data_IF_045006432470
#
_entry.id   IF_045006432470
#
_cell.length_a   1.000
_cell.length_b   1.000
_cell.length_c   1.000
_cell.angle_alpha   90.00
_cell.angle_beta   90.00
_cell.angle_gamma   90.00
#
_symmetry.space_group_name_H-M   'P 1'
#
loop_
_entity.id
_entity.type
_entity.pdbx_description
1 polymer ?
#
# COMPACT_ATOMS: atom_id res chain seq x y z
N UNK A 1 15.64 4.32 -11.41
CA UNK A 1 16.78 4.97 -11.77
C UNK A 1 16.75 6.68 -11.38
N UNK A 2 17.89 6.90 -11.67
CA UNK A 2 18.53 8.44 -11.34
C UNK A 2 19.53 8.76 -12.12
N UNK A 3 18.99 9.98 -12.43
CA UNK A 3 19.97 10.90 -13.32
C UNK A 3 21.40 11.09 -12.47
N UNK A 4 22.57 11.23 -13.26
CA UNK A 4 24.28 11.03 -12.78
C UNK A 4 24.01 11.96 -13.85
N UNK A 5 24.02 12.29 -14.99
CA UNK A 5 24.49 13.49 -16.21
C UNK A 5 22.88 13.42 -17.32
N UNK A 6 22.93 14.51 -17.55
CA UNK A 6 22.00 14.84 -18.42
C UNK A 6 22.75 14.67 -19.93
N UNK A 7 21.93 14.34 -20.87
CA UNK A 7 22.85 14.24 -22.19
C UNK A 7 23.34 15.87 -22.58
N UNK A 8 24.40 15.97 -23.59
CA UNK A 8 25.13 17.14 -24.43
C UNK A 8 25.15 17.16 -25.99
N UNK A 9 25.61 17.67 -25.92
CA UNK A 9 26.00 18.02 -27.84
C UNK A 9 26.51 16.49 -27.96
N UNK A 10 27.49 15.65 -27.16
CA UNK A 10 28.33 14.98 -27.28
C UNK A 10 28.02 13.38 -26.48
N UNK A 11 27.36 13.72 -26.19
CA UNK A 11 27.37 12.53 -24.91
C UNK A 11 25.58 12.31 -24.60
N UNK A 12 25.27 11.16 -24.43
CA UNK A 12 23.89 10.47 -23.80
C UNK A 12 24.09 11.05 -22.30
N UNK A 13 22.63 10.61 -21.93
CA UNK A 13 21.95 10.34 -20.91
C UNK A 13 22.42 9.29 -19.94
N UNK A 14 23.19 9.39 -18.51
CA UNK A 14 23.73 8.52 -17.90
C UNK A 14 22.54 8.06 -16.66
N UNK A 15 22.19 7.18 -16.82
CA UNK A 15 21.56 6.62 -15.71
C UNK A 15 21.90 5.39 -14.70
N UNK A 16 21.48 5.52 -13.13
CA UNK A 16 22.06 4.97 -11.97
C UNK A 16 21.23 3.92 -11.37
N UNK A 17 21.03 3.02 -10.91
CA UNK A 17 20.03 1.80 -10.46
C UNK A 17 20.02 2.83 -9.22
N UNK A 18 18.73 2.66 -8.73
CA UNK A 18 18.39 3.17 -7.18
C UNK A 18 18.55 2.30 -6.67
N UNK A 19 19.01 3.02 -5.11
CA UNK A 19 19.96 1.93 -3.80
C UNK A 19 18.69 1.35 -3.65
N UNK A 20 18.93 0.03 -2.51
CA UNK A 20 17.96 -0.55 -1.63
C UNK A 20 17.19 0.34 -1.14
N UNK A 21 15.84 -0.44 -0.96
CA UNK A 21 15.13 0.56 -0.45
C UNK A 21 14.40 2.10 -1.07
N UNK A 22 14.82 2.29 -2.19
CA UNK A 22 14.60 3.26 -3.16
C UNK A 22 14.02 3.11 -4.47
N UNK A 23 12.93 4.24 -4.70
CA UNK A 23 12.38 3.92 -6.03
C UNK A 23 12.14 5.33 -7.03
N UNK A 24 11.98 4.83 -8.24
CA UNK A 24 10.95 5.73 -9.21
C UNK A 24 10.38 5.13 -9.78
N UNK A 25 8.99 5.69 -10.01
CA UNK A 25 7.77 4.84 -10.50
C UNK A 25 7.65 5.09 -12.13
N UNK A 26 8.03 6.38 -12.22
CA UNK A 26 8.09 6.72 -13.72
C UNK A 26 9.51 7.08 -14.57
N UNK A 27 9.63 7.43 -16.14
CA UNK A 27 10.53 7.79 -16.77
C UNK A 27 10.66 9.49 -15.83
N UNK A 28 11.76 9.66 -15.51
CA UNK A 28 12.09 11.27 -15.00
C UNK A 28 13.94 11.85 -15.19
N UNK A 29 13.62 12.95 -14.81
CA UNK A 29 15.28 13.59 -14.85
C UNK A 29 15.89 14.10 -13.68
N UNK A 30 15.17 13.06 -12.39
CA UNK A 30 15.65 13.83 -11.14
C UNK A 30 17.00 12.69 -10.88
N UNK A 31 18.02 14.12 -10.23
CA UNK A 31 19.27 13.32 -9.61
C UNK A 31 19.37 12.23 -8.87
N UNK A 32 18.26 11.90 -8.03
CA UNK A 32 17.99 10.91 -6.65
C UNK A 32 16.55 9.76 -6.91
N UNK A 33 16.71 9.39 -5.61
CA UNK A 33 15.14 7.96 -6.01
C UNK A 33 14.88 8.39 -4.53
N UNK A 34 13.08 8.18 -5.04
CA UNK A 34 12.38 8.64 -3.94
C UNK A 34 12.58 7.34 -2.61
N UNK A 35 12.88 7.74 -1.47
CA UNK A 35 12.65 6.69 -0.53
C UNK A 35 11.39 5.56 -0.40
N UNK A 36 10.94 4.19 -0.52
CA UNK A 36 10.39 3.81 0.41
C UNK A 36 9.56 4.31 1.45
N UNK A 37 8.24 3.87 1.40
CA UNK A 37 7.64 4.32 2.38
C UNK A 37 7.44 2.97 3.24
N UNK A 38 7.23 3.51 4.72
CA UNK A 38 6.92 2.58 5.77
C UNK A 38 5.66 2.43 6.02
N UNK A 39 5.53 1.37 6.47
CA UNK A 39 3.70 0.65 6.31
C UNK A 39 3.85 1.19 8.65
N UNK A 40 2.88 2.03 8.96
CA UNK A 40 3.11 2.37 10.45
C UNK A 40 2.26 1.54 10.53
N UNK A 41 2.91 0.45 11.34
CA UNK A 41 1.66 -0.90 12.42
C UNK A 41 0.99 0.06 13.30
N UNK A 42 1.66 0.83 14.08
CA UNK A 42 0.94 1.72 15.28
C UNK A 42 -0.28 2.44 15.04
N UNK A 43 -0.20 3.18 13.53
CA UNK A 43 -1.60 3.08 12.98
C UNK A 43 -2.33 2.09 12.14
N UNK A 44 -1.84 0.47 12.46
CA UNK A 44 -2.57 -0.91 12.39
C UNK A 44 -1.83 -0.86 10.82
N UNK A 45 -1.22 -0.19 9.72
CA UNK A 45 -0.94 -0.84 8.77
C UNK A 45 -0.19 -2.30 8.83
N UNK A 46 -0.02 -3.00 7.93
CA UNK A 46 1.03 -4.44 7.15
C UNK A 46 1.46 -3.78 6.26
N UNK A 47 2.38 -4.50 5.95
CA UNK A 47 3.56 -4.40 4.53
C UNK A 47 2.68 -5.86 4.10
N UNK A 48 2.28 -5.48 2.74
CA UNK A 48 1.76 -6.68 1.57
C UNK A 48 2.29 -7.16 0.71
N UNK A 49 2.66 -6.24 0.18
CA UNK A 49 4.41 -5.94 -0.61
C UNK A 49 6.03 -5.30 -0.56
N UNK A 50 6.66 -5.77 -0.89
CA UNK A 50 7.59 -5.28 -1.04
C UNK A 50 7.94 -4.06 -2.09
N UNK A 51 8.46 -3.14 -1.53
CA UNK A 51 9.13 -1.95 -2.42
C UNK A 51 10.20 -2.87 -3.68
N UNK A 52 9.91 -1.97 -4.49
CA UNK A 52 11.02 -2.44 -5.89
C UNK A 52 11.55 -1.56 -6.38
N UNK A 53 12.75 -1.51 -7.24
CA UNK A 53 13.10 -0.19 -7.58
C UNK A 53 12.35 0.61 -8.95
N UNK A 54 11.32 0.16 -8.98
CA UNK A 54 10.30 0.69 -9.97
C UNK A 54 8.50 1.05 -9.27
N UNK A 55 8.69 1.26 -7.98
CA UNK A 55 7.44 0.54 -7.13
C UNK A 55 7.42 1.02 -5.55
N UNK A 56 7.03 1.76 -5.17
CA UNK A 56 6.96 1.81 -3.67
C UNK A 56 6.15 0.23 -2.80
N UNK A 57 7.13 0.45 -1.29
CA UNK A 57 5.82 -0.59 -0.68
C UNK A 57 4.46 -0.35 -0.62
N UNK A 58 3.68 -1.44 -0.51
CA UNK A 58 2.08 -1.55 -0.48
C UNK A 58 2.09 -1.58 0.78
N UNK A 59 0.99 -0.74 1.63
CA UNK A 59 0.81 -0.83 2.92
C UNK A 59 -1.32 -1.52 2.91
N UNK A 60 -1.55 -2.06 3.52
CA UNK A 60 -2.69 -2.54 3.91
C UNK A 60 -2.91 -2.51 5.50
N UNK A 61 -4.67 -2.25 5.63
CA UNK A 61 -4.77 -2.48 7.44
C UNK A 61 -4.38 -4.31 7.42
N UNK A 62 -4.01 -4.09 8.96
CA UNK A 62 -3.75 -5.44 9.50
C UNK A 62 -5.45 -6.30 9.58
N UNK A 63 -5.16 -7.91 9.34
CA UNK A 63 -6.57 -8.55 9.60
C UNK A 63 -7.22 -8.34 10.42
N UNK A 64 -8.46 -7.97 10.29
CA UNK A 64 -9.83 -7.33 11.21
C UNK A 64 -9.66 -5.99 11.30
N UNK A 65 -8.95 -5.37 10.53
CA UNK A 65 -9.03 -3.84 10.45
C UNK A 65 -9.65 -3.10 8.95
N UNK A 66 -10.07 -2.03 9.37
CA UNK A 66 -10.26 -1.45 7.87
C UNK A 66 -9.83 0.22 8.23
N UNK A 67 -10.57 1.09 6.91
CA UNK A 67 -9.56 2.04 7.06
C UNK A 67 -10.77 2.96 7.43
N UNK A 68 -10.66 4.10 8.26
CA UNK A 68 -11.00 4.78 9.42
C UNK A 68 -12.15 5.72 8.33
N UNK A 69 -11.32 5.98 7.07
CA UNK A 69 -12.17 7.45 6.20
C UNK A 69 -11.70 6.67 4.66
N UNK A 70 -12.00 7.35 4.12
CA UNK A 70 -11.46 7.44 2.46
C UNK A 70 -9.74 7.68 2.12
N UNK A 71 -9.53 8.40 2.91
CA UNK A 71 -7.95 9.03 2.57
C UNK A 71 -7.20 7.73 3.51
N UNK A 72 -8.06 6.74 4.50
CA UNK A 72 -6.97 5.64 5.21
C UNK A 72 -5.54 6.17 5.61
N UNK A 73 -5.76 6.96 6.40
CA UNK A 73 -4.94 7.59 7.18
C UNK A 73 -4.54 7.02 8.35
N UNK A 74 -5.95 6.12 8.99
CA UNK A 74 -5.53 4.79 10.08
C UNK A 74 -6.55 3.94 10.04
N UNK A 75 -6.09 2.33 10.29
CA UNK A 75 -6.84 1.38 9.83
C UNK A 75 -7.57 1.30 11.67
N UNK A 76 -8.74 1.13 11.79
CA UNK A 76 -9.58 0.72 12.97
C UNK A 76 -9.99 -0.96 12.93
N UNK A 77 -10.51 -1.15 14.07
CA UNK A 77 -10.93 -2.72 14.46
C UNK A 77 -12.19 -2.47 13.70
N UNK A 78 -12.60 -3.52 12.67
CA UNK A 78 -13.95 -4.02 11.96
C UNK A 78 -14.37 -4.77 13.51
N UNK A 79 -16.00 -4.21 14.06
CA UNK A 79 -16.81 -4.41 14.29
C UNK A 79 -17.43 -6.26 14.57
N UNK A 80 -17.10 -6.99 15.27
CA UNK A 80 -17.54 -8.46 15.46
C UNK A 80 -18.71 -8.21 14.78
N UNK A 81 -19.73 -9.31 14.28
CA UNK A 81 -21.07 -9.68 13.48
C UNK A 81 -21.48 -9.60 15.21
N UNK A 82 -23.31 -9.63 15.03
CA UNK A 82 -24.30 -9.36 16.32
C UNK A 82 -24.05 -11.09 16.56
N UNK A 83 -24.57 -11.33 17.26
CA UNK A 83 -25.33 -12.64 18.05
C UNK A 83 -26.08 -13.09 16.87
N UNK A 84 -25.97 -14.02 16.26
CA UNK A 84 -26.90 -14.83 14.87
C UNK A 84 -26.58 -14.21 13.51
N UNK A 85 -25.38 -13.13 13.43
CA UNK A 85 -25.03 -13.17 11.88
C UNK A 85 -23.56 -13.74 11.92
N UNK A 86 -23.24 -14.07 10.63
CA UNK A 86 -21.63 -14.20 10.12
C UNK A 86 -21.03 -12.85 9.05
N UNK A 87 -19.73 -13.40 8.63
CA UNK A 87 -19.54 -12.44 7.96
C UNK A 87 -19.78 -13.11 6.26
N UNK A 88 -20.14 -12.45 5.46
CA UNK A 88 -20.66 -12.66 4.50
C UNK A 88 -19.71 -12.13 3.36
N UNK A 89 -19.40 -11.12 3.46
CA UNK A 89 -17.95 -10.59 2.72
C UNK A 89 -16.85 -10.27 3.80
N UNK A 90 -16.11 -11.04 3.39
CA UNK A 90 -14.52 -10.35 3.79
C UNK A 90 -14.32 -8.95 3.49
N UNK A 91 -13.42 -8.28 4.27
CA UNK A 91 -13.15 -7.06 3.55
C UNK A 91 -11.98 -6.65 2.69
N UNK A 92 -11.62 -6.70 1.62
CA UNK A 92 -10.79 -5.98 1.07
C UNK A 92 -9.85 -4.82 1.23
N UNK A 93 -8.69 -4.79 2.00
CA UNK A 93 -7.72 -4.05 1.84
C UNK A 93 -8.06 -2.52 2.84
N UNK A 94 -9.69 -1.91 2.41
CA UNK A 94 -10.20 -0.78 2.74
C UNK A 94 -11.73 -0.95 2.85
N UNK A 95 -12.58 -1.97 2.38
CA UNK A 95 -13.42 -2.26 2.90
C UNK A 95 -13.91 -2.71 4.47
N UNK A 96 -14.81 -2.36 4.92
CA UNK A 96 -15.68 -3.26 6.54
C UNK A 96 -16.58 -4.09 5.89
N UNK A 97 -15.83 -4.62 7.25
CA UNK A 97 -16.68 -6.33 7.21
C UNK A 97 -18.21 -6.62 7.08
N UNK A 98 -18.41 -7.02 6.35
CA UNK A 98 -20.03 -7.25 5.72
C UNK A 98 -20.48 -8.14 6.86
N UNK A 99 -22.00 -7.83 7.58
CA UNK A 99 -22.53 -8.84 8.34
C UNK A 99 -23.94 -9.53 7.58
N UNK A 100 -23.86 -10.66 7.44
CA UNK A 100 -25.34 -10.94 7.54
C UNK A 100 -26.23 -12.06 8.61
N UNK A 101 -27.31 -11.83 8.68
CA UNK A 101 -27.95 -12.88 9.51
C UNK A 101 -28.20 -14.50 8.65
N UNK A 102 -28.11 -15.60 9.37
CA UNK A 102 -28.34 -17.21 8.89
C UNK A 102 -29.85 -17.05 8.45
N UNK A 103 -30.10 -17.34 7.23
CA UNK A 103 -31.46 -18.01 6.79
C UNK A 103 -31.56 -19.14 7.29
N UNK A 104 -32.81 -18.80 8.18
CA UNK A 104 -33.51 -19.93 8.74
C UNK A 104 -33.81 -21.32 7.22
N UNK A 105 -33.42 -22.03 7.38
CA UNK A 105 -34.01 -23.00 6.37
C UNK A 105 -35.40 -23.75 6.99
N UNK A 106 -36.11 -23.55 5.79
CA UNK A 106 -37.77 -23.80 5.59
C UNK A 106 -38.22 -25.02 5.81
#
# INVERSE_FOLDING_TARGET
>A
QWLLTDCTEHNETVCLPCNAGEFHDKYHRETSCLLHSECNEKLGFQMIKDGTSTSNVVCSCQLGKHCSSEACETCVWSTACGPGEGVIQKGERRDIVNCGGYKRCS
#
